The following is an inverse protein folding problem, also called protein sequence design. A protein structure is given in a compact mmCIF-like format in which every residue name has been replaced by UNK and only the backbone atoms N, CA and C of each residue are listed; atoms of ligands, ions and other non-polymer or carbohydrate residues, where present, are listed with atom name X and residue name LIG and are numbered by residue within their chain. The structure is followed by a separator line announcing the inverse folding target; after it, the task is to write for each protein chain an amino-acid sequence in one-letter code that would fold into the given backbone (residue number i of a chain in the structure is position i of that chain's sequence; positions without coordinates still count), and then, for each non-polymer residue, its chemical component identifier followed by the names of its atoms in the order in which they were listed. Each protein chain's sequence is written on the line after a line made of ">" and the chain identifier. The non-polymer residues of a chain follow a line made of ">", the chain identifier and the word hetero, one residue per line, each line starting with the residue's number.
data_IF_514795184031
#
_entry.id   IF_514795184031
#
_cell.length_a   1.000
_cell.length_b   1.000
_cell.length_c   1.000
_cell.angle_alpha   90.00
_cell.angle_beta   90.00
_cell.angle_gamma   90.00
#
_symmetry.space_group_name_H-M   'P 1'
#
loop_
_entity.id
_entity.type
_entity.pdbx_description
1 polymer ?
#
# COMPACT_ATOMS: atom_id res chain seq x y z
N UNK A 1 23.89 -41.13 -91.10
CA UNK A 1 24.17 -40.58 -90.58
C UNK A 1 24.06 -40.51 -89.23
N UNK A 2 24.52 -40.96 -88.28
CA UNK A 2 24.48 -41.11 -86.94
C UNK A 2 23.37 -40.74 -85.96
N UNK A 3 22.72 -41.57 -85.30
CA UNK A 3 22.70 -41.58 -83.93
C UNK A 3 21.47 -41.29 -83.00
N UNK A 4 20.60 -42.29 -82.68
CA UNK A 4 19.67 -42.31 -81.12
C UNK A 4 20.48 -41.65 -79.67
N UNK A 5 19.31 -40.59 -79.08
CA UNK A 5 19.41 -41.08 -78.06
C UNK A 5 18.62 -40.17 -76.80
N UNK A 6 17.77 -38.99 -76.18
CA UNK A 6 16.68 -40.14 -75.43
C UNK A 6 16.05 -39.64 -74.93
N UNK A 7 14.72 -40.26 -74.44
CA UNK A 7 13.82 -40.70 -73.34
C UNK A 7 13.61 -39.07 -72.68
N UNK A 8 12.36 -38.46 -72.26
CA UNK A 8 11.39 -38.71 -71.59
C UNK A 8 9.93 -37.33 -71.79
N UNK A 9 9.03 -38.24 -71.22
CA UNK A 9 7.69 -37.26 -71.24
C UNK A 9 7.33 -36.04 -69.83
N UNK A 10 7.67 -35.15 -69.78
CA UNK A 10 6.86 -34.40 -68.42
C UNK A 10 5.60 -34.83 -68.12
N UNK A 11 4.95 -35.13 -67.36
CA UNK A 11 3.89 -35.58 -67.27
C UNK A 11 3.17 -34.22 -65.83
N UNK A 12 1.88 -33.61 -66.04
CA UNK A 12 1.18 -32.84 -65.44
C UNK A 12 1.09 -33.02 -64.13
N UNK A 13 1.40 -32.42 -63.15
CA UNK A 13 1.10 -32.09 -62.19
C UNK A 13 0.74 -30.66 -61.32
N UNK A 14 -0.33 -30.23 -61.17
CA UNK A 14 -1.20 -29.03 -60.55
C UNK A 14 -0.65 -29.01 -58.77
N UNK A 15 0.35 -28.01 -58.48
CA UNK A 15 0.65 -28.23 -57.33
C UNK A 15 -0.29 -26.93 -57.09
N UNK A 16 -0.41 -27.61 -55.61
CA UNK A 16 -1.55 -26.37 -54.98
C UNK A 16 -0.77 -25.64 -54.07
N UNK A 17 -0.46 -24.74 -54.10
CA UNK A 17 0.89 -23.25 -53.75
C UNK A 17 0.12 -23.47 -51.85
N UNK A 18 1.16 -23.98 -51.42
CA UNK A 18 0.79 -24.27 -49.79
C UNK A 18 1.42 -22.83 -49.33
N UNK A 19 0.34 -22.15 -48.58
CA UNK A 19 0.69 -21.05 -47.89
C UNK A 19 1.99 -21.09 -46.60
N UNK A 20 3.17 -20.30 -46.70
CA UNK A 20 3.96 -19.99 -45.71
C UNK A 20 3.56 -20.62 -44.69
N UNK A 21 4.36 -21.74 -43.80
CA UNK A 21 4.17 -21.80 -41.90
C UNK A 21 3.99 -20.78 -41.28
N UNK A 22 3.36 -20.39 -40.30
CA UNK A 22 3.27 -19.24 -39.65
C UNK A 22 4.63 -19.69 -37.82
N UNK A 23 4.98 -20.91 -38.01
CA UNK A 23 5.85 -21.63 -37.03
C UNK A 23 7.21 -20.90 -36.80
N UNK A 24 7.87 -20.37 -38.30
CA UNK A 24 9.22 -20.34 -38.80
C UNK A 24 9.27 -18.50 -38.40
N UNK A 25 7.92 -17.60 -38.41
CA UNK A 25 8.37 -16.46 -38.23
C UNK A 25 8.02 -16.21 -36.70
N UNK A 26 7.11 -17.10 -35.82
CA UNK A 26 7.19 -17.09 -34.53
C UNK A 26 8.08 -17.28 -33.84
N UNK A 27 9.09 -18.62 -34.20
CA UNK A 27 10.38 -18.49 -33.23
C UNK A 27 11.57 -17.69 -33.87
N UNK A 28 11.39 -17.11 -34.85
CA UNK A 28 12.25 -15.86 -34.84
C UNK A 28 11.77 -14.38 -34.19
N UNK A 29 10.32 -14.26 -34.28
CA UNK A 29 9.71 -13.17 -32.87
C UNK A 29 10.26 -13.58 -31.73
N UNK A 30 10.70 -15.02 -31.02
CA UNK A 30 10.48 -15.71 -29.72
C UNK A 30 12.26 -15.06 -29.70
N UNK A 31 13.19 -15.25 -30.43
CA UNK A 31 14.30 -15.27 -30.70
C UNK A 31 14.60 -13.76 -30.19
N UNK A 32 14.16 -13.15 -31.27
CA UNK A 32 14.41 -11.64 -31.13
C UNK A 32 13.29 -11.15 -29.77
N UNK A 33 12.97 -11.45 -29.47
CA UNK A 33 11.91 -10.93 -28.34
C UNK A 33 12.91 -11.94 -26.96
N UNK A 34 13.59 -12.92 -27.05
CA UNK A 34 14.56 -13.44 -26.15
C UNK A 34 15.96 -12.40 -25.97
N UNK A 35 16.72 -12.41 -27.08
CA UNK A 35 17.32 -11.44 -27.36
C UNK A 35 17.52 -9.97 -26.75
N UNK A 36 16.42 -9.26 -27.21
CA UNK A 36 15.76 -7.71 -26.06
C UNK A 36 15.82 -8.09 -24.69
N UNK A 37 15.47 -9.08 -24.20
CA UNK A 37 15.09 -9.22 -22.96
C UNK A 37 16.61 -8.84 -22.33
N UNK A 38 17.80 -9.77 -22.92
CA UNK A 38 18.92 -10.15 -22.26
C UNK A 38 19.79 -8.98 -22.57
N UNK A 39 19.18 -7.63 -22.73
CA UNK A 39 19.85 -6.46 -23.13
C UNK A 39 19.05 -5.28 -22.82
N UNK A 40 18.40 -5.31 -21.72
CA UNK A 40 18.35 -4.13 -20.47
C UNK A 40 19.28 -3.98 -19.92
N UNK A 41 20.38 -3.29 -20.66
CA UNK A 41 21.12 -2.73 -20.04
C UNK A 41 20.92 -1.63 -18.61
N UNK A 42 20.77 -2.15 -17.66
CA UNK A 42 20.51 -1.20 -17.04
C UNK A 42 21.26 0.52 -16.56
N UNK A 43 21.27 1.01 -17.92
CA UNK A 43 21.91 2.71 -17.95
C UNK A 43 21.72 3.28 -16.94
N UNK A 44 21.52 3.18 -15.40
CA UNK A 44 21.67 3.82 -15.06
C UNK A 44 23.37 4.61 -14.36
N UNK A 45 23.07 5.45 -14.03
CA UNK A 45 24.77 6.14 -13.38
C UNK A 45 24.83 5.15 -12.43
N UNK A 46 26.13 4.48 -11.84
CA UNK A 46 26.73 4.06 -10.42
C UNK A 46 26.75 4.78 -9.79
N UNK A 47 25.68 5.19 -9.08
CA UNK A 47 26.01 5.57 -7.14
C UNK A 47 27.01 5.30 -6.29
N UNK A 48 27.77 6.00 -6.28
CA UNK A 48 29.31 5.44 -5.37
C UNK A 48 28.13 4.61 -4.14
N UNK A 49 28.76 3.83 -3.18
CA UNK A 49 28.08 2.88 -2.19
C UNK A 49 28.21 4.19 -0.74
N UNK A 50 28.76 5.25 -0.32
CA UNK A 50 28.87 6.32 0.58
C UNK A 50 27.50 7.19 0.09
N UNK A 51 27.35 7.47 -1.17
CA UNK A 51 26.14 8.11 -1.58
C UNK A 51 25.03 7.43 -1.38
N UNK A 52 25.05 6.26 -1.42
CA UNK A 52 23.99 5.25 -1.35
C UNK A 52 23.39 4.75 0.37
N UNK A 53 24.49 4.52 1.01
CA UNK A 53 24.33 4.66 2.57
C UNK A 53 24.05 5.79 3.12
N UNK A 54 25.08 6.85 2.55
CA UNK A 54 24.24 8.39 2.88
C UNK A 54 22.95 8.80 2.76
N UNK A 55 21.98 8.30 1.89
CA UNK A 55 20.84 8.41 1.46
C UNK A 55 20.18 7.64 2.15
N UNK A 56 20.41 6.50 2.67
CA UNK A 56 19.24 5.62 3.32
C UNK A 56 19.49 6.04 4.96
N UNK A 57 20.67 6.34 5.11
CA UNK A 57 20.59 6.78 6.97
C UNK A 57 20.02 8.36 6.76
N UNK A 58 19.49 9.48 5.50
CA UNK A 58 19.25 10.54 5.63
C UNK A 58 17.30 10.37 5.54
N UNK A 59 16.94 9.30 4.80
CA UNK A 59 15.24 8.87 4.62
C UNK A 59 15.30 8.31 5.85
N UNK A 60 16.31 7.49 6.24
CA UNK A 60 15.84 7.18 7.75
C UNK A 60 15.27 8.24 8.81
N UNK A 61 16.31 8.98 8.96
CA UNK A 61 16.22 9.92 9.71
C UNK A 61 15.18 10.97 9.30
N UNK A 62 14.75 11.02 8.27
CA UNK A 62 13.82 12.02 7.89
C UNK A 62 12.60 10.98 8.06
N UNK A 63 12.17 9.95 7.60
CA UNK A 63 11.38 9.10 8.16
C UNK A 63 10.65 8.91 10.09
N UNK A 64 12.04 8.55 10.63
CA UNK A 64 11.92 9.31 11.88
C UNK A 64 11.38 10.46 12.40
N UNK A 65 11.87 11.86 12.34
CA UNK A 65 11.88 12.69 12.02
C UNK A 65 9.67 12.75 12.27
N UNK A 66 9.53 12.40 11.06
CA UNK A 66 8.17 12.49 10.83
C UNK A 66 7.26 11.61 11.50
N UNK A 67 7.66 10.53 11.92
CA UNK A 67 6.80 9.89 12.19
C UNK A 67 7.00 10.02 14.00
N UNK A 68 8.22 10.72 14.82
CA UNK A 68 8.37 11.11 16.27
C UNK A 68 7.74 12.00 16.40
N UNK A 69 7.28 13.90 15.21
CA UNK A 69 6.26 14.39 15.29
C UNK A 69 5.03 13.97 15.35
N UNK A 70 4.59 13.24 14.76
CA UNK A 70 3.46 12.76 14.71
C UNK A 70 2.88 11.94 15.71
N UNK A 71 3.57 11.04 16.46
CA UNK A 71 3.74 10.14 17.28
C UNK A 71 3.41 11.21 19.14
N UNK A 72 4.56 12.30 18.98
CA UNK A 72 4.39 13.36 20.25
C UNK A 72 3.19 13.50 20.23
N UNK A 73 1.90 14.04 19.86
CA UNK A 73 0.77 14.54 19.95
C UNK A 73 -0.45 13.23 20.56
N UNK A 74 0.42 12.28 19.95
CA UNK A 74 -0.68 11.36 20.98
C UNK A 74 -0.15 11.08 21.95
N UNK A 75 1.31 10.93 22.53
CA UNK A 75 1.96 11.09 24.00
C UNK A 75 1.42 11.87 24.57
N UNK A 76 1.16 13.18 23.90
CA UNK A 76 0.89 14.82 24.78
C UNK A 76 -0.79 14.28 25.20
N UNK A 77 -2.00 13.96 24.74
CA UNK A 77 -3.21 13.96 24.54
C UNK A 77 -3.82 14.45 25.68
N UNK A 78 -3.20 14.00 26.87
CA UNK A 78 -3.78 14.42 28.12
C UNK A 78 -3.39 16.21 28.35
N UNK A 79 -1.87 16.06 28.26
CA UNK A 79 -1.53 17.63 28.66
C UNK A 79 -2.02 18.86 27.19
N UNK A 80 -2.26 18.47 26.25
CA UNK A 80 -3.00 19.22 25.00
C UNK A 80 -4.08 19.64 25.29
N UNK A 81 -5.35 18.39 25.87
CA UNK A 81 -6.27 18.75 25.99
C UNK A 81 -6.38 19.93 27.36
N UNK A 82 -5.51 19.55 28.40
CA UNK A 82 -5.60 20.69 29.44
C UNK A 82 -4.81 21.89 29.31
N UNK A 83 -3.94 22.07 28.46
CA UNK A 83 -3.42 23.34 28.29
C UNK A 83 -3.98 24.35 27.48
N UNK A 84 -4.71 23.73 26.29
CA UNK A 84 -5.60 23.98 25.25
C UNK A 84 -7.02 24.06 25.12
N UNK A 85 -7.30 23.90 26.67
CA UNK A 85 -8.91 23.67 26.83
C UNK A 85 -9.65 22.85 26.13
N UNK A 86 -9.37 22.12 25.55
CA UNK A 86 -10.02 20.81 24.48
C UNK A 86 -10.01 20.11 25.35
N UNK A 87 -11.60 19.38 24.62
CA UNK A 87 -12.19 17.86 24.91
C UNK A 87 -11.64 16.85 23.80
N UNK A 88 -11.84 15.70 24.39
CA UNK A 88 -11.40 14.23 23.52
C UNK A 88 -11.70 14.44 22.00
N UNK A 89 -13.06 14.61 21.98
CA UNK A 89 -13.84 14.81 20.02
C UNK A 89 -12.74 16.13 20.09
N UNK A 90 -13.03 17.17 19.72
CA UNK A 90 -11.85 18.11 19.61
C UNK A 90 -10.59 17.79 19.39
N UNK A 91 -10.17 16.79 20.20
CA UNK A 91 -8.71 16.11 20.06
C UNK A 91 -8.87 15.19 18.88
N UNK A 92 -9.63 14.07 18.60
CA UNK A 92 -10.27 13.62 17.89
C UNK A 92 -9.95 14.12 16.55
N UNK A 93 -11.10 15.11 16.25
CA UNK A 93 -10.97 16.07 14.72
C UNK A 93 -9.63 16.27 14.60
N UNK A 94 -9.05 17.00 15.68
CA UNK A 94 -7.36 17.41 15.17
C UNK A 94 -6.34 16.33 14.58
N UNK A 95 -6.45 15.12 15.39
CA UNK A 95 -5.75 14.22 14.67
C UNK A 95 -6.36 13.88 13.34
N UNK A 96 -7.77 13.66 12.94
CA UNK A 96 -8.39 13.45 11.92
C UNK A 96 -8.47 14.40 11.02
N UNK A 97 -7.73 15.50 10.85
CA UNK A 97 -7.35 16.38 10.13
C UNK A 97 -6.12 16.26 9.01
N UNK A 98 -5.14 15.20 9.60
CA UNK A 98 -4.64 14.41 8.96
C UNK A 98 -4.67 13.80 7.79
N UNK A 99 -5.42 12.45 8.11
CA UNK A 99 -6.22 11.66 7.86
C UNK A 99 -7.13 12.25 6.91
N UNK A 100 -7.86 13.48 7.11
CA UNK A 100 -8.72 13.61 5.97
C UNK A 100 -7.71 14.53 4.83
N UNK A 101 -6.63 15.17 4.96
CA UNK A 101 -5.95 15.86 4.00
C UNK A 101 -5.55 14.26 3.53
N UNK A 102 -4.73 13.49 4.03
CA UNK A 102 -4.01 12.34 3.30
C UNK A 102 -5.20 11.72 2.49
N UNK A 103 -6.50 11.22 2.77
CA UNK A 103 -7.40 10.87 1.66
C UNK A 103 -7.88 11.82 0.70
N UNK A 104 -7.91 13.15 0.52
CA UNK A 104 -8.14 14.29 -0.12
C UNK A 104 -7.23 14.37 -1.17
N UNK A 105 -5.53 14.16 -0.88
CA UNK A 105 -4.85 14.42 -1.73
C UNK A 105 -4.11 13.25 -2.19
N UNK A 106 -4.02 12.10 -1.62
CA UNK A 106 -3.46 11.18 -2.03
C UNK A 106 -2.89 11.01 -3.79
N UNK A 107 -4.20 11.17 -4.14
CA UNK A 107 -4.71 10.55 -5.53
C UNK A 107 -4.03 12.02 -6.30
N UNK A 108 -3.69 12.80 -5.98
CA UNK A 108 -3.66 14.24 -6.58
C UNK A 108 -2.17 14.72 -6.77
N UNK A 109 -1.41 14.10 -5.27
CA UNK A 109 0.21 14.19 -5.22
C UNK A 109 0.81 13.10 -5.97
N UNK A 110 0.40 12.20 -6.41
CA UNK A 110 1.13 11.54 -7.41
C UNK A 110 1.54 11.85 -8.43
N UNK A 111 0.61 12.66 -9.12
CA UNK A 111 0.59 13.72 -10.36
C UNK A 111 1.72 14.75 -9.96
N UNK A 112 1.18 15.13 -8.80
CA UNK A 112 2.61 16.56 -8.76
C UNK A 112 3.50 16.00 -8.69
N UNK A 113 4.09 14.92 -7.89
CA UNK A 113 5.22 14.11 -7.20
C UNK A 113 6.20 14.15 -9.29
N UNK A 114 5.04 13.27 -9.77
CA UNK A 114 5.78 13.02 -11.36
C UNK A 114 6.11 14.49 -12.02
N UNK A 115 5.48 15.37 -11.67
CA UNK A 115 5.95 16.59 -11.94
C UNK A 115 7.18 17.43 -11.86
N UNK A 116 7.33 17.36 -10.37
CA UNK A 116 8.08 17.73 -10.22
C UNK A 116 9.40 17.08 -9.88
N UNK A 117 9.37 16.19 -9.68
CA UNK A 117 10.32 14.79 -9.95
C UNK A 117 10.70 14.34 -8.20
N UNK A 118 11.08 12.60 -7.70
CA UNK A 118 10.31 12.13 -6.60
C UNK A 118 12.08 13.33 -5.74
N UNK A 119 13.14 13.42 -6.19
CA UNK A 119 13.80 14.65 -5.88
C UNK A 119 13.56 15.90 -5.40
N UNK A 120 12.89 16.48 -6.44
CA UNK A 120 12.33 17.78 -5.74
C UNK A 120 11.33 17.69 -4.85
N UNK A 121 10.17 16.93 -5.08
CA UNK A 121 8.70 16.30 -3.78
C UNK A 121 9.75 16.03 -2.51
N UNK A 122 10.87 15.42 -2.28
CA UNK A 122 11.42 15.27 -1.13
C UNK A 122 11.82 16.38 -0.43
N UNK A 123 12.46 17.62 -1.44
CA UNK A 123 13.03 18.70 -0.79
C UNK A 123 12.06 19.44 -0.26
N UNK A 124 11.24 19.87 -1.29
CA UNK A 124 9.79 20.68 -1.06
C UNK A 124 9.17 19.97 0.11
N UNK A 125 8.86 18.99 0.27
CA UNK A 125 7.83 18.44 1.13
C UNK A 125 8.33 18.27 2.52
N UNK A 126 9.93 17.99 2.90
CA UNK A 126 10.51 18.56 3.80
C UNK A 126 10.54 19.74 4.64
N UNK A 127 11.00 20.33 3.38
CA UNK A 127 10.31 21.90 4.17
C UNK A 127 9.11 22.35 4.55
N UNK A 128 8.55 22.72 3.95
CA UNK A 128 6.45 22.25 4.27
C UNK A 128 6.41 21.56 5.20
N UNK A 129 6.47 20.58 5.58
CA UNK A 129 6.76 19.35 6.96
C UNK A 129 7.12 20.48 7.93
N UNK A 130 8.49 20.71 7.90
CA UNK A 130 9.13 21.94 8.92
C UNK A 130 8.49 23.21 9.08
N UNK A 131 7.90 23.45 8.22
CA UNK A 131 7.51 24.86 8.42
C UNK A 131 5.91 24.22 9.24
N UNK A 132 5.51 23.76 8.52
CA UNK A 132 4.34 23.13 10.00
C UNK A 132 4.77 22.93 11.09
N UNK A 133 5.99 21.62 11.19
CA UNK A 133 6.14 21.80 12.84
C UNK A 133 6.40 22.76 13.31
N UNK A 134 7.23 23.88 12.75
CA UNK A 134 7.43 25.25 13.61
C UNK A 134 6.16 25.95 14.17
N UNK A 135 5.25 25.66 13.47
CA UNK A 135 3.71 26.35 13.60
C UNK A 135 2.93 25.60 14.78
N UNK A 136 2.95 24.27 14.62
CA UNK A 136 2.47 23.90 15.84
C UNK A 136 3.08 24.07 16.91
N UNK A 137 5.10 23.93 16.93
CA UNK A 137 5.25 24.57 18.38
C UNK A 137 5.36 25.98 18.60
N UNK A 138 5.25 26.98 17.51
CA UNK A 138 4.78 28.18 18.37
C UNK A 138 3.09 28.34 18.63
N UNK A 139 2.11 27.42 18.23
CA UNK A 139 0.78 27.16 18.85
C UNK A 139 0.74 27.05 20.06
N UNK A 140 1.87 25.95 20.03
CA UNK A 140 1.57 25.38 21.75
C UNK A 140 1.93 26.45 22.32
N UNK A 141 3.11 27.04 22.30
CA UNK A 141 3.86 28.44 23.48
C UNK A 141 2.27 29.48 23.66
N UNK A 142 1.77 29.67 22.28
CA UNK A 142 0.34 30.87 22.58
C UNK A 142 -0.73 29.96 23.07
N UNK A 143 -0.73 29.04 22.76
CA UNK A 143 -1.85 28.15 23.46
C UNK A 143 -3.27 28.61 22.34
N UNK A 144 -3.10 28.46 21.19
CA UNK A 144 -3.91 28.84 20.18
C UNK A 144 -4.25 27.34 19.38
N UNK A 145 -5.20 26.66 19.59
CA UNK A 145 -6.42 25.48 18.71
C UNK A 145 -5.75 25.76 17.46
N UNK A 146 -6.57 26.71 16.57
CA UNK A 146 -6.70 27.44 15.45
C UNK A 146 -5.38 26.80 14.85
N UNK A 147 -4.06 27.90 15.60
CA UNK A 147 -2.95 27.75 15.10
C UNK A 147 -1.78 26.57 14.99
N UNK A 148 -2.43 25.43 15.68
CA UNK A 148 -2.33 24.50 15.77
C UNK A 148 -2.65 23.38 14.79
N UNK A 149 -4.05 23.49 14.62
CA UNK A 149 -5.06 22.68 13.52
C UNK A 149 -3.87 23.27 12.03
N UNK A 150 -3.79 24.64 11.69
CA UNK A 150 -2.88 25.31 10.75
C UNK A 150 -1.77 24.86 10.27
N UNK A 151 -0.83 24.27 11.82
CA UNK A 151 0.48 23.70 11.88
C UNK A 151 0.16 22.25 11.67
N UNK A 152 -0.84 21.56 11.52
CA UNK A 152 -1.05 20.50 11.31
C UNK A 152 -1.49 20.19 9.89
N UNK A 153 -1.93 20.54 9.48
CA UNK A 153 -2.52 20.39 7.94
C UNK A 153 -1.15 20.74 7.18
N UNK A 154 -0.16 21.55 7.79
CA UNK A 154 0.77 22.18 6.81
C UNK A 154 1.77 21.25 6.94
N UNK A 155 1.79 20.38 8.08
CA UNK A 155 2.90 19.46 8.41
C UNK A 155 2.18 18.20 7.64
N UNK A 156 1.14 17.82 7.27
CA UNK A 156 0.67 16.75 6.83
C UNK A 156 0.46 17.09 5.02
N UNK A 157 0.40 18.11 4.55
CA UNK A 157 1.24 18.45 3.16
C UNK A 157 2.14 18.14 2.84
N UNK A 158 3.27 17.84 3.74
CA UNK A 158 4.60 18.17 3.59
C UNK A 158 4.91 16.67 3.72
N UNK A 159 4.38 16.14 4.67
CA UNK A 159 4.35 14.11 4.97
C UNK A 159 4.22 13.51 3.91
N UNK A 160 2.83 14.23 2.88
CA UNK A 160 2.08 13.20 2.00
C UNK A 160 3.04 13.32 0.51
N UNK A 161 3.69 14.81 0.29
CA UNK A 161 4.84 14.87 -0.70
C UNK A 161 5.92 13.82 -0.47
N UNK A 162 6.48 13.84 0.60
CA UNK A 162 7.80 12.83 0.99
C UNK A 162 7.49 11.77 0.95
N UNK A 163 5.90 11.10 1.72
CA UNK A 163 6.46 9.32 1.63
C UNK A 163 6.07 9.06 -0.09
N UNK A 164 5.37 9.42 -1.09
CA UNK A 164 5.54 9.24 -2.25
C UNK A 164 6.75 9.31 -3.02
N UNK A 165 7.66 9.68 -2.55
CA UNK A 165 8.80 10.41 -3.28
C UNK A 165 9.58 9.67 -2.56
N UNK A 166 10.07 9.14 -1.94
CA UNK A 166 10.68 8.14 -0.70
C UNK A 166 10.71 6.66 -1.55
N UNK A 167 9.48 6.42 -1.79
CA UNK A 167 9.51 4.91 -2.95
C UNK A 167 10.15 5.22 -4.17
N UNK A 168 9.83 6.29 -4.83
CA UNK A 168 10.30 6.63 -6.30
C UNK A 168 11.73 6.97 -6.29
N UNK A 169 12.25 7.36 -4.82
CA UNK A 169 14.28 7.55 -4.79
C UNK A 169 14.41 6.15 -4.79
N UNK A 170 14.15 5.38 -3.68
CA UNK A 170 14.15 4.12 -3.13
C UNK A 170 14.49 3.13 -4.66
N UNK A 171 12.96 2.72 -5.34
CA UNK A 171 12.90 2.39 -6.74
C UNK A 171 14.16 2.66 -8.15
N UNK A 172 14.66 4.11 -7.62
CA UNK A 172 15.24 5.01 -8.66
C UNK A 172 16.98 4.36 -8.00
N UNK A 173 17.04 3.72 -7.07
CA UNK A 173 18.50 4.04 -6.60
C UNK A 173 18.67 2.58 -6.22
N UNK A 174 17.79 1.66 -5.66
CA UNK A 174 18.42 0.48 -5.80
C UNK A 174 17.13 -1.03 -6.30
N UNK A 175 17.94 -1.77 -6.93
CA UNK A 175 16.84 -2.89 -8.14
C UNK A 175 15.89 -2.80 -7.75
N UNK A 176 15.03 -3.56 -8.28
CA UNK A 176 13.31 -3.53 -8.56
C UNK A 176 13.56 -4.77 -7.64
N UNK A 177 12.83 -4.84 -6.52
CA UNK A 177 12.54 -6.15 -6.23
C UNK A 177 12.65 -6.16 -4.25
N UNK A 178 13.42 -5.13 -3.86
CA UNK A 178 13.23 -5.13 -2.64
C UNK A 178 14.32 -4.08 -1.64
N UNK A 179 13.66 -3.74 -0.07
CA UNK A 179 15.07 -2.73 0.27
C UNK A 179 16.59 -2.84 0.61
N UNK A 180 17.01 -2.22 1.08
CA UNK A 180 17.99 -2.63 0.68
C UNK A 180 19.24 -3.40 1.86
N UNK A 181 18.50 -4.13 2.82
CA UNK A 181 18.77 -5.65 3.16
C UNK A 181 18.09 -6.25 2.03
N UNK A 182 17.19 -6.50 1.09
CA UNK A 182 17.29 -7.40 0.08
C UNK A 182 18.17 -7.41 -1.00
N UNK A 183 18.52 -5.87 -1.23
CA UNK A 183 19.14 -5.58 -2.37
C UNK A 183 20.56 -6.23 -1.70
N UNK A 184 21.53 -5.90 -0.84
CA UNK A 184 22.34 -6.93 -0.33
C UNK A 184 22.29 -8.22 -0.61
N UNK A 185 21.24 -8.71 0.49
CA UNK A 185 21.24 -10.12 0.26
C UNK A 185 20.87 -10.61 -1.63
N UNK A 186 20.08 -10.07 -2.80
CA UNK A 186 20.04 -10.23 -4.11
C UNK A 186 21.22 -9.82 -4.29
N UNK A 187 22.34 -9.05 -3.98
CA UNK A 187 23.27 -8.92 -4.52
C UNK A 187 24.28 -9.87 -4.42
N UNK A 188 23.92 -10.59 -3.06
CA UNK A 188 25.06 -11.79 -2.83
C UNK A 188 24.62 -12.75 -3.11
N UNK A 189 23.01 -13.18 -3.34
CA UNK A 189 22.07 -14.22 -4.03
C UNK A 189 22.33 -14.40 -5.56
N UNK A 190 22.36 -13.16 -6.78
CA UNK A 190 22.89 -13.07 -7.91
C UNK A 190 23.53 -13.60 -8.19
N UNK A 191 25.27 -13.08 -7.33
CA UNK A 191 26.44 -13.84 -7.78
C UNK A 191 26.22 -15.14 -7.93
N UNK A 192 25.16 -15.69 -7.06
CA UNK A 192 25.12 -17.27 -7.43
C UNK A 192 24.00 -18.38 -7.67
N UNK A 193 22.95 -17.32 -8.10
CA UNK A 193 21.49 -17.75 -9.00
C UNK A 193 20.90 -16.43 -9.57
N UNK A 194 20.94 -16.44 -10.72
CA UNK A 194 19.46 -15.47 -11.40
C UNK A 194 18.34 -15.87 -11.11
N UNK A 195 17.65 -14.78 -10.70
CA UNK A 195 16.28 -14.61 -10.53
C UNK A 195 15.39 -14.25 -11.92
N UNK A 196 14.40 -15.39 -12.01
CA UNK A 196 13.72 -15.13 -13.29
C UNK A 196 12.46 -14.51 -12.93
N UNK A 197 12.57 -13.72 -14.41
CA UNK A 197 10.97 -12.91 -14.00
C UNK A 197 9.67 -13.71 -13.41
N UNK A 198 8.51 -13.32 -13.14
CA UNK A 198 7.49 -13.66 -12.81
C UNK A 198 7.06 -14.99 -13.52
N UNK A 199 7.05 -16.31 -12.74
CA UNK A 199 7.23 -17.22 -14.28
C UNK A 199 5.57 -17.87 -14.30
N UNK A 200 4.41 -17.08 -13.95
CA UNK A 200 2.83 -17.53 -13.98
C UNK A 200 2.47 -17.03 -14.68
N UNK A 201 2.90 -15.67 -15.04
CA UNK A 201 2.04 -14.40 -16.40
C UNK A 201 2.89 -13.92 -17.21
N UNK A 202 3.92 -14.17 -17.27
CA UNK A 202 4.81 -13.82 -18.39
C UNK A 202 4.82 -12.50 -18.53
N UNK A 203 4.36 -11.06 -17.83
CA UNK A 203 4.09 -10.18 -17.79
C UNK A 203 5.41 -9.53 -16.99
N UNK A 204 6.36 -8.49 -18.33
CA UNK A 204 7.44 -7.67 -17.60
C UNK A 204 6.54 -7.13 -16.02
N UNK A 205 7.24 -6.81 -15.15
CA UNK A 205 6.68 -5.49 -14.08
C UNK A 205 6.95 -3.95 -15.16
N UNK A 206 6.05 -3.66 -15.34
CA UNK A 206 6.08 -2.57 -16.38
C UNK A 206 5.61 -1.37 -15.46
N UNK A 207 6.60 -0.91 -14.68
CA UNK A 207 6.47 0.61 -13.55
C UNK A 207 6.26 1.61 -14.13
N UNK A 208 6.05 1.64 -15.73
CA UNK A 208 5.42 2.96 -16.09
C UNK A 208 3.99 2.27 -16.72
N UNK A 209 3.13 2.80 -16.05
CA UNK A 209 2.12 2.83 -17.60
C UNK A 209 1.39 4.60 -17.90
N UNK A 210 1.64 4.46 -18.44
CA UNK A 210 1.18 6.05 -19.40
C UNK A 210 0.30 6.44 -19.79
N UNK A 211 -1.01 5.34 -19.17
CA UNK A 211 -2.44 5.34 -19.70
C UNK A 211 -3.15 5.01 -18.01
N UNK A 212 -3.97 5.70 -17.47
CA UNK A 212 -4.56 5.57 -16.88
C UNK A 212 -6.02 4.31 -17.27
N UNK A 213 -6.37 3.48 -16.84
CA UNK A 213 -7.08 2.37 -17.56
C UNK A 213 -8.20 2.19 -16.11
N UNK A 214 -9.44 2.95 -16.05
CA UNK A 214 -10.40 2.80 -15.39
C UNK A 214 -11.05 1.38 -15.42
N UNK A 215 -11.01 0.64 -16.45
CA UNK A 215 -11.68 -0.60 -16.87
C UNK A 215 -10.79 -1.84 -16.06
N UNK A 216 -9.56 -1.79 -15.70
CA UNK A 216 -8.92 -2.55 -15.19
C UNK A 216 -9.24 -2.51 -13.61
N UNK A 217 -9.29 -1.39 -13.34
CA UNK A 217 -9.44 -0.98 -11.90
C UNK A 217 -10.82 -1.42 -11.86
N UNK A 218 -11.99 -1.13 -12.05
CA UNK A 218 -13.42 -1.61 -12.17
C UNK A 218 -13.28 -3.41 -11.87
N UNK A 219 -12.83 -3.80 -12.27
CA UNK A 219 -11.97 -5.25 -12.59
C UNK A 219 -11.28 -6.33 -11.34
N UNK A 220 -11.52 -5.49 -10.16
CA UNK A 220 -10.50 -5.85 -9.59
C UNK A 220 -11.26 -7.19 -8.95
N UNK A 221 -10.32 -8.23 -8.44
CA UNK A 221 -11.35 -9.78 -7.69
C UNK A 221 -12.13 -9.36 -6.43
N UNK A 222 -13.04 -10.15 -6.10
CA UNK A 222 -13.25 -10.14 -5.17
C UNK A 222 -12.56 -10.37 -3.83
N UNK A 223 -11.59 -11.14 -3.95
CA UNK A 223 -10.53 -11.14 -3.19
C UNK A 223 -9.51 -10.52 -2.71
N UNK A 224 -9.64 -9.91 -3.29
CA UNK A 224 -8.76 -7.87 -3.27
C UNK A 224 -9.61 -7.10 -2.10
N UNK A 225 -10.82 -7.37 -2.44
CA UNK A 225 -12.23 -6.46 -1.50
C UNK A 225 -12.32 -7.09 -0.21
N UNK A 226 -11.68 -8.54 -0.31
CA UNK A 226 -12.37 -9.02 1.13
C UNK A 226 -10.89 -8.77 2.08
N UNK A 227 -9.62 -8.50 1.19
CA UNK A 227 -8.27 -8.26 2.07
C UNK A 227 -8.01 -6.88 2.54
N UNK A 228 -9.14 -5.95 1.66
CA UNK A 228 -9.60 -4.40 1.57
C UNK A 228 -10.32 -4.66 3.58
N UNK A 229 -11.76 -5.12 3.87
CA UNK A 229 -12.65 -5.26 4.45
C UNK A 229 -11.45 -5.87 6.21
N UNK A 230 -10.85 -6.63 5.48
CA UNK A 230 -9.63 -7.08 6.72
C UNK A 230 -8.91 -5.86 6.97
N UNK A 231 -7.95 -5.19 6.12
CA UNK A 231 -7.25 -4.13 6.50
C UNK A 231 -7.70 -3.22 6.66
N UNK A 232 -9.18 -2.62 6.42
CA UNK A 232 -10.20 -1.42 7.14
C UNK A 232 -10.54 -1.88 8.44
N UNK A 233 -10.56 -2.96 8.84
CA UNK A 233 -10.97 -2.91 10.34
C UNK A 233 -9.74 -3.38 11.66
N UNK A 234 -8.65 -3.68 10.83
CA UNK A 234 -7.33 -4.61 11.72
C UNK A 234 -6.48 -3.31 11.37
N UNK A 235 -6.59 -2.09 10.74
CA UNK A 235 -5.67 -0.75 10.89
C UNK A 235 -6.42 0.12 11.78
N UNK A 236 -7.66 0.57 11.81
CA UNK A 236 -8.12 1.43 12.43
C UNK A 236 -7.98 0.76 13.96
N UNK A 237 -8.00 -0.73 14.33
CA UNK A 237 -7.89 -1.21 15.62
C UNK A 237 -6.65 -0.64 16.28
N UNK A 238 -5.50 -1.21 15.20
CA UNK A 238 -4.39 -0.69 15.55
C UNK A 238 -4.01 0.31 16.16
N UNK A 239 -4.35 1.75 15.13
CA UNK A 239 -3.97 2.76 15.04
C UNK A 239 -4.35 4.15 15.94
N UNK A 240 -5.80 3.48 16.63
CA UNK A 240 -6.97 4.22 17.67
C UNK A 240 -6.54 3.63 18.94
N UNK A 241 -5.83 2.56 19.48
CA UNK A 241 -5.24 2.08 20.22
C UNK A 241 -4.29 2.58 20.99
N UNK A 242 -3.27 2.32 19.61
CA UNK A 242 -1.97 3.16 20.00
C UNK A 242 -1.99 4.60 20.05
N UNK A 243 -2.76 5.41 19.78
CA UNK A 243 -3.05 6.63 20.07
C UNK A 243 -3.67 6.47 21.19
N UNK A 244 -4.36 6.13 21.92
CA UNK A 244 -4.82 6.32 23.39
C UNK A 244 -4.25 5.36 24.33
N UNK A 245 -3.39 4.99 24.09
CA UNK A 245 -2.82 3.50 25.06
C UNK A 245 -1.91 3.84 26.16
N UNK A 246 -1.46 5.22 25.55
CA UNK A 246 -0.82 5.77 27.30
C UNK A 246 -1.91 6.59 28.33
N UNK A 247 -2.70 7.20 27.50
CA UNK A 247 -3.78 8.01 28.38
C UNK A 247 -5.15 6.97 29.17
N UNK A 248 -5.13 6.08 28.03
CA UNK A 248 -5.94 4.33 28.50
C UNK A 248 -4.74 3.50 29.74
N UNK A 249 -4.07 3.61 29.71
CA UNK A 249 -2.98 3.56 31.23
C UNK A 249 -3.46 4.14 32.21
N UNK A 250 -2.92 5.49 31.53
CA UNK A 250 -3.34 6.30 32.87
C UNK A 250 -4.46 6.10 33.96
N UNK A 251 -5.51 6.73 32.64
CA UNK A 251 -7.04 6.05 33.62
C UNK A 251 -7.08 4.84 33.75
N UNK A 252 -7.02 3.38 33.52
CA UNK A 252 -7.12 2.68 33.83
C UNK A 252 -6.28 1.55 34.35
N UNK A 253 -4.81 2.23 34.63
CA UNK A 253 -4.21 1.56 35.95
C UNK A 253 -3.82 2.25 36.90
N UNK A 254 -4.30 3.69 36.80
CA UNK A 254 -3.60 4.75 37.53
C UNK A 254 -2.29 5.12 38.31
N UNK A 255 -1.35 4.71 36.59
CA UNK A 255 0.01 4.45 36.83
C UNK A 255 0.12 6.44 36.02
N UNK A 256 1.65 6.36 36.98
CA UNK A 256 1.42 7.68 36.30
C UNK A 256 2.42 8.10 34.82
N UNK A 257 2.44 9.15 34.14
CA UNK A 257 2.72 9.23 32.80
C UNK A 257 4.24 8.64 32.27
N UNK A 258 5.00 8.83 33.43
CA UNK A 258 6.20 7.64 32.48
C UNK A 258 5.87 6.48 32.41
N UNK A 259 5.34 5.59 33.62
CA UNK A 259 5.02 4.69 33.41
C UNK A 259 4.12 3.87 32.60
N UNK A 260 2.86 5.00 32.09
CA UNK A 260 2.43 4.53 30.78
C UNK A 260 2.86 4.03 29.43
N UNK A 261 3.47 5.72 29.39
CA UNK A 261 4.73 6.04 28.38
C UNK A 261 5.35 4.70 27.84
N UNK A 262 6.21 4.28 29.44
CA UNK A 262 6.66 2.77 29.16
C UNK A 262 5.96 1.33 28.31
N UNK A 263 4.54 1.52 29.08
CA UNK A 263 3.49 0.39 28.63
C UNK A 263 2.79 0.90 26.92
N UNK A 264 2.95 2.00 26.59
CA UNK A 264 2.70 2.29 25.18
C UNK A 264 3.72 1.99 24.26
N UNK A 265 5.03 1.93 24.65
CA UNK A 265 6.09 1.70 23.75
C UNK A 265 6.36 0.33 23.99
N UNK A 266 6.05 -0.22 24.62
CA UNK A 266 6.38 -1.49 24.64
C UNK A 266 5.64 -2.37 23.89
N UNK A 267 4.19 -2.20 23.69
CA UNK A 267 3.50 -2.30 22.88
C UNK A 267 4.30 -2.41 21.16
N UNK A 268 4.66 -1.30 21.47
CA UNK A 268 5.48 -0.76 19.68
C UNK A 268 6.61 -1.15 19.77
N UNK A 269 7.21 -1.81 20.65
CA UNK A 269 8.25 -2.33 20.43
C UNK A 269 8.58 -3.85 20.11
N UNK A 270 7.56 -4.71 20.06
CA UNK A 270 7.20 -6.03 20.09
C UNK A 270 7.25 -5.99 18.18
N UNK A 271 6.49 -5.04 17.96
CA UNK A 271 6.40 -4.48 16.29
C UNK A 271 7.95 -4.61 15.36
N UNK A 272 8.76 -3.80 15.89
CA UNK A 272 10.03 -3.63 15.46
C UNK A 272 11.64 -5.34 15.56
N UNK A 273 10.78 -5.70 16.82
CA UNK A 273 11.83 -7.17 16.63
C UNK A 273 11.21 -8.12 16.05
N UNK A 274 9.72 -8.27 16.22
CA UNK A 274 8.95 -9.76 15.46
C UNK A 274 8.82 -9.42 13.83
N UNK A 275 8.46 -7.75 13.50
CA UNK A 275 8.77 -7.25 12.21
C UNK A 275 9.19 -8.19 11.27
N UNK A 276 11.13 -8.09 11.40
CA UNK A 276 11.83 -8.76 11.03
C UNK A 276 12.23 -10.36 10.98
N UNK A 277 11.40 -11.17 11.70
CA UNK A 277 11.21 -12.74 11.65
C UNK A 277 9.79 -12.78 10.70
N UNK A 278 8.82 -12.29 11.21
CA UNK A 278 8.07 -12.88 10.67
C UNK A 278 8.23 -12.31 8.80
N UNK A 279 9.09 -11.20 8.42
CA UNK A 279 10.01 -11.13 6.86
C UNK A 279 10.16 -12.46 6.75
N UNK A 280 11.29 -12.39 7.61
CA UNK A 280 12.05 -13.81 7.26
C UNK A 280 11.22 -15.54 7.10
N UNK A 281 10.44 -15.50 8.21
CA UNK A 281 9.44 -16.20 7.77
C UNK A 281 8.06 -16.22 6.22
N UNK A 282 7.75 -15.16 5.85
CA UNK A 282 6.84 -14.87 5.30
C UNK A 282 7.53 -14.95 3.51
N UNK A 283 9.67 -14.57 3.55
CA UNK A 283 9.97 -14.98 2.61
C UNK A 283 10.60 -16.41 2.25
N UNK A 284 10.70 -17.04 3.43
CA UNK A 284 10.75 -18.35 3.05
C UNK A 284 9.89 -19.45 2.71
N UNK A 285 8.63 -18.90 3.01
CA UNK A 285 6.92 -19.67 2.69
C UNK A 285 6.41 -18.91 1.38
N UNK A 286 7.12 -17.73 0.84
CA UNK A 286 6.65 -17.64 -0.16
C UNK A 286 5.28 -16.61 -0.20
N UNK A 287 4.62 -16.26 0.65
CA UNK A 287 3.29 -14.97 0.57
C UNK A 287 3.76 -13.93 -0.30
N UNK A 288 3.34 -13.54 -1.42
CA UNK A 288 3.80 -11.81 -1.76
C UNK A 288 2.27 -11.28 -1.09
N UNK A 289 1.84 -10.75 -0.70
CA UNK A 289 0.86 -9.85 0.25
C UNK A 289 -0.42 -9.70 -1.08
N UNK A 290 -0.97 -8.79 -0.68
CA UNK A 290 -1.79 -7.93 -1.36
C UNK A 290 -1.79 -7.70 -2.61
N UNK A 291 -0.82 -7.82 -3.21
CA UNK A 291 -0.06 -8.13 -4.61
C UNK A 291 -0.58 -9.31 -5.36
N UNK A 292 -0.61 -10.05 -4.81
CA UNK A 292 -1.23 -11.70 -5.59
C UNK A 292 -2.89 -11.82 -5.65
N UNK A 293 -3.46 -10.72 -4.83
CA UNK A 293 -4.76 -11.03 -5.20
C UNK A 293 -5.43 -10.70 -6.16
N UNK A 294 -4.68 -9.80 -7.31
CA UNK A 294 -4.73 -9.01 -8.18
C UNK A 294 -4.53 -9.67 -9.30
N UNK A 295 -5.30 -9.55 -10.48
CA UNK A 295 -5.03 -10.21 -11.99
C UNK A 295 -4.22 -9.29 -12.82
N UNK A 296 -4.31 -8.00 -12.56
CA UNK A 296 -3.74 -6.53 -13.12
C UNK A 296 -2.69 -5.91 -12.26
N UNK A 297 -1.03 -6.25 -12.79
CA UNK A 297 0.00 -5.49 -11.61
C UNK A 297 0.09 -4.29 -11.93
N UNK A 298 -0.20 -3.80 -13.72
CA UNK A 298 -0.29 -2.83 -13.72
C UNK A 298 -0.95 -1.83 -12.72
N UNK A 299 -2.13 -1.65 -12.25
CA UNK A 299 -3.25 -0.98 -11.68
C UNK A 299 -2.62 -1.19 -10.03
N UNK A 300 -1.32 -2.14 -9.71
CA UNK A 300 -1.29 -2.24 -8.15
C UNK A 300 -1.39 -0.83 -7.50
N UNK A 301 -0.53 0.41 -7.96
CA UNK A 301 -0.47 1.38 -7.43
C UNK A 301 -1.90 2.23 -7.10
N UNK A 302 -2.98 2.40 -7.82
CA UNK A 302 -4.20 2.52 -7.47
C UNK A 302 -4.69 1.92 -6.49
N UNK A 303 -4.56 0.40 -6.51
CA UNK A 303 -5.30 -0.57 -5.78
C UNK A 303 -5.04 -0.09 -4.02
N UNK A 304 -3.43 0.01 -4.13
CA UNK A 304 -2.83 0.44 -3.13
C UNK A 304 -3.29 1.73 -2.20
N UNK A 305 -3.32 2.94 -3.34
CA UNK A 305 -3.43 4.12 -2.74
C UNK A 305 -5.07 4.04 -2.38
N UNK A 306 -5.99 3.41 -3.19
CA UNK A 306 -7.72 2.78 -2.39
C UNK A 306 -7.73 2.48 -1.39
N UNK A 307 -7.01 1.34 -0.94
CA UNK A 307 -6.68 0.90 0.61
C UNK A 307 -6.11 1.98 1.73
N UNK A 308 -5.12 2.75 1.36
CA UNK A 308 -4.67 3.57 2.15
C UNK A 308 -5.80 4.81 2.29
N UNK A 309 -6.51 5.19 0.95
CA UNK A 309 -7.47 6.32 1.25
C UNK A 309 -8.41 5.39 2.23
N UNK A 310 -9.26 4.50 1.92
CA UNK A 310 -10.03 3.64 3.31
C UNK A 310 -9.36 3.58 4.27
N UNK A 311 -8.50 3.26 4.59
CA UNK A 311 -7.77 2.95 6.03
C UNK A 311 -7.81 4.54 6.89
N UNK A 312 -7.65 5.59 5.89
CA UNK A 312 -7.64 6.88 7.03
C UNK A 312 -8.84 7.44 6.59
N UNK A 313 -9.55 7.12 6.15
CA UNK A 313 -11.30 7.40 5.92
C UNK A 313 -11.72 6.38 7.60
N UNK A 314 -11.64 5.31 7.73
CA UNK A 314 -12.18 4.43 8.68
C UNK A 314 -11.42 5.08 9.92
N UNK A 315 -10.32 5.42 9.82
CA UNK A 315 -9.83 5.85 11.04
C UNK A 315 -10.27 7.28 11.16
N UNK A 316 -10.75 8.10 10.34
CA UNK A 316 -11.50 9.38 10.66
C UNK A 316 -12.78 9.29 11.74
N UNK A 317 -13.65 8.21 10.64
CA UNK A 317 -15.03 7.62 11.53
C UNK A 317 -14.70 7.22 13.11
N UNK A 318 -13.83 6.63 13.42
CA UNK A 318 -14.01 5.76 14.25
C UNK A 318 -13.22 6.63 15.18
N UNK A 319 -11.99 7.63 15.19
CA UNK A 319 -11.79 8.46 16.08
C UNK A 319 -13.06 9.42 16.07
N UNK A 320 -13.88 10.46 15.51
CA UNK A 320 -14.79 10.72 15.93
C UNK A 320 -15.57 10.38 16.90
N UNK A 321 -16.04 8.93 17.18
CA UNK A 321 -16.68 8.11 17.55
C UNK A 321 -16.25 7.94 18.76
N UNK A 322 -14.40 7.03 19.21
CA UNK A 322 -14.83 7.00 20.07
C UNK A 322 -14.25 8.45 20.77
N UNK A 323 -13.78 9.78 20.19
CA UNK A 323 -13.77 11.04 21.21
C UNK A 323 -15.62 11.23 21.81
N UNK A 324 -15.92 11.11 20.97
CA UNK A 324 -17.70 11.81 21.78
C UNK A 324 -18.01 10.31 22.47
N UNK A 325 -17.59 9.22 22.09
CA UNK A 325 -18.03 7.96 23.44
C UNK A 325 -17.20 8.59 24.78
N UNK A 326 -15.54 9.04 24.43
CA UNK A 326 -14.98 9.58 26.08
C UNK A 326 -15.46 10.63 26.50
N UNK A 327 -16.19 11.69 25.55
CA UNK A 327 -16.26 12.89 26.20
C UNK A 327 -18.12 12.68 27.02
N UNK A 328 -18.62 11.58 26.47
CA UNK A 328 -19.76 11.42 27.08
C UNK A 328 -19.62 10.45 28.03
N UNK A 329 -18.76 10.02 28.52
CA UNK A 329 -18.36 9.16 29.25
C UNK A 329 -16.96 9.88 30.70
N UNK A 330 -17.02 11.04 30.89
CA UNK A 330 -16.44 11.77 31.86
C UNK A 330 -14.82 11.59 31.45
N UNK A 331 -14.61 11.18 30.18
CA UNK A 331 -13.43 11.22 29.67
C UNK A 331 -12.84 9.45 30.37
N UNK A 332 -14.01 8.58 30.69
CA UNK A 332 -13.38 7.28 31.18
C UNK A 332 -13.24 6.44 29.22
N UNK A 333 -12.53 5.38 29.69
CA UNK A 333 -12.55 4.84 28.76
C UNK A 333 -13.11 3.47 28.43
N UNK A 334 -14.09 3.08 29.53
CA UNK A 334 -14.76 1.65 29.67
C UNK A 334 -15.38 0.96 28.24
N UNK A 335 -16.33 2.25 27.93
CA UNK A 335 -16.88 2.20 26.45
C UNK A 335 -16.38 2.23 25.47
N UNK A 336 -15.43 2.76 25.28
CA UNK A 336 -14.43 3.03 24.51
C UNK A 336 -13.86 1.39 23.76
N UNK A 337 -13.22 1.06 25.04
CA UNK A 337 -12.55 -0.26 24.99
C UNK A 337 -13.51 -1.11 24.46
N UNK A 338 -14.42 -1.21 24.55
CA UNK A 338 -15.62 -1.83 23.85
C UNK A 338 -16.01 -2.08 22.17
N UNK A 339 -14.83 -0.75 21.94
CA UNK A 339 -15.16 0.07 19.82
C UNK A 339 -14.27 -0.88 20.11
N UNK A 340 -12.95 -1.12 20.47
CA UNK A 340 -11.89 -1.50 20.08
C UNK A 340 -11.72 -3.01 20.06
N UNK A 341 -12.83 -3.52 21.32
CA UNK A 341 -12.93 -5.20 21.41
C UNK A 341 -13.63 -5.34 19.89
N UNK A 342 -14.40 -5.10 19.92
CA UNK A 342 -15.33 -4.60 18.44
C UNK A 342 -14.41 -5.18 17.33
N UNK A 343 -13.58 -3.77 16.82
CA UNK A 343 -13.45 -3.74 16.08
C UNK A 343 -12.01 -4.98 15.69
N UNK A 344 -11.11 -5.66 17.10
CA UNK A 344 -10.45 -6.69 17.07
C UNK A 344 -11.24 -7.77 16.68
N UNK A 345 -12.35 -8.43 17.36
CA UNK A 345 -13.23 -9.22 16.93
C UNK A 345 -13.49 -9.68 15.82
N UNK A 346 -14.22 -8.28 14.81
CA UNK A 346 -14.50 -8.39 13.96
C UNK A 346 -13.04 -8.67 12.68
N UNK A 347 -12.22 -8.18 12.84
CA UNK A 347 -11.14 -8.08 12.51
C UNK A 347 -10.51 -9.92 12.59
N UNK A 348 -10.34 -10.42 13.58
CA UNK A 348 -10.61 -11.79 13.73
C UNK A 348 -11.51 -12.69 12.71
N UNK A 349 -12.42 -12.13 12.89
CA UNK A 349 -13.57 -13.14 11.90
C UNK A 349 -13.76 -13.09 10.78
N UNK A 350 -13.43 -11.71 10.19
CA UNK A 350 -12.80 -11.65 8.66
C UNK A 350 -11.82 -12.69 8.53
N UNK A 351 -10.62 -12.54 9.24
CA UNK A 351 -9.32 -13.66 8.50
C UNK A 351 -9.41 -14.76 9.24
N UNK A 352 -10.55 -15.55 9.84
CA UNK A 352 -10.80 -16.54 10.16
C UNK A 352 -11.28 -16.86 8.71
N UNK A 353 -12.52 -16.52 8.66
CA UNK A 353 -13.65 -16.56 7.12
C UNK A 353 -12.78 -16.69 6.10
N UNK A 354 -11.93 -15.65 5.61
CA UNK A 354 -10.92 -15.85 4.99
C UNK A 354 -10.04 -17.28 4.91
N UNK A 355 -9.70 -17.63 6.18
CA UNK A 355 -9.19 -18.40 5.77
C UNK A 355 -9.46 -20.17 6.13
N UNK A 356 -10.93 -20.01 6.47
CA UNK A 356 -11.42 -21.58 6.00
C UNK A 356 -12.05 -21.38 4.57
N UNK A 357 -12.07 -19.77 4.36
CA UNK A 357 -12.46 -19.78 2.66
C UNK A 357 -11.90 -20.66 1.92
N UNK A 358 -10.52 -20.50 2.67
CA UNK A 358 -9.35 -21.78 1.17
C UNK A 358 -9.55 -22.67 1.24
N UNK A 359 -10.57 -23.75 2.08
CA UNK A 359 -10.83 -24.86 1.84
C UNK A 359 -11.83 -25.41 0.41
N UNK A 360 -12.96 -23.89 0.33
CA UNK A 360 -13.71 -23.78 -1.45
C UNK A 360 -13.50 -23.23 -2.05
N UNK A 361 -12.80 -22.24 -1.79
CA UNK A 361 -12.58 -21.00 -2.83
C UNK A 361 -11.16 -21.32 -3.18
N UNK A 362 -10.87 -21.53 -4.93
CA UNK A 362 -9.69 -21.74 -5.34
C UNK A 362 -9.18 -20.04 -5.30
N UNK A 363 -9.82 -19.07 -5.65
CA UNK A 363 -9.34 -17.82 -5.35
C UNK A 363 -8.47 -17.30 -3.98
N UNK A 364 -9.53 -17.43 -3.10
CA UNK A 364 -8.72 -17.44 -1.95
C UNK A 364 -7.32 -18.46 -2.05
N UNK A 365 -7.20 -20.16 -1.60
CA UNK A 365 -6.33 -20.47 -1.41
C UNK A 365 -5.11 -20.03 -2.83
N UNK A 366 -5.15 -19.14 -4.04
CA UNK A 366 -4.15 -19.32 -4.61
C UNK A 366 -3.53 -18.07 -3.95
N UNK A 367 -3.66 -17.43 -2.85
CA UNK A 367 -2.94 -16.10 -1.98
C UNK A 367 -2.18 -17.14 -0.90
N UNK A 368 -2.06 -18.46 -0.78
CA UNK A 368 -1.52 -19.04 0.15
C UNK A 368 -0.38 -19.84 -0.44
N UNK A 369 -0.51 -19.64 -2.18
CA UNK A 369 0.60 -20.31 -3.00
C UNK A 369 1.92 -20.06 -2.96
N UNK A 370 3.07 -20.49 -2.25
CA UNK A 370 4.02 -20.42 -2.47
C UNK A 370 4.66 -20.36 -4.04
N UNK A 371 6.19 -19.31 -3.99
CA UNK A 371 6.43 -19.38 -5.57
C UNK A 371 6.41 -20.13 -6.36
N UNK A 372 7.00 -21.47 -5.40
CA UNK A 372 6.88 -22.99 -6.38
C UNK A 372 5.91 -23.32 -6.57
N UNK A 373 4.36 -23.02 -5.53
CA UNK A 373 3.09 -23.81 -6.14
C UNK A 373 2.60 -22.74 -7.51
N UNK A 374 2.91 -21.33 -7.15
CA UNK A 374 2.25 -20.77 -8.04
C UNK A 374 2.87 -21.18 -9.85
N UNK A 375 4.24 -21.33 -9.50
CA UNK A 375 4.91 -21.35 -11.19
C UNK A 375 3.89 -22.82 -11.52
N UNK A 376 3.78 -24.16 -10.80
CA UNK A 376 3.72 -25.41 -11.33
C UNK A 376 2.02 -25.22 -11.38
N UNK A 377 1.09 -24.23 -10.89
CA UNK A 377 0.22 -23.91 -11.06
C UNK A 377 -0.37 -22.80 -11.92
N UNK A 378 0.35 -22.77 -13.02
CA UNK A 378 0.56 -21.44 -13.31
C UNK A 378 -0.97 -21.25 -14.68
N UNK A 379 -1.24 -22.73 -14.98
CA UNK A 379 -2.31 -23.04 -15.32
C UNK A 379 -3.76 -22.55 -15.26
N UNK A 380 -4.27 -22.78 -14.12
CA UNK A 380 -5.00 -22.99 -13.12
C UNK A 380 -4.85 -20.85 -12.75
N UNK A 381 -4.12 -20.51 -12.61
CA UNK A 381 -3.96 -19.08 -12.42
C UNK A 381 -4.74 -18.13 -13.49
N UNK A 382 -3.83 -18.83 -14.94
CA UNK A 382 -4.38 -17.98 -16.31
C UNK A 382 -5.89 -18.39 -16.57
N UNK A 383 -6.44 -19.52 -16.21
CA UNK A 383 -7.88 -19.86 -16.28
C UNK A 383 -8.62 -19.17 -15.66
N UNK A 384 -8.46 -18.89 -14.57
CA UNK A 384 -8.98 -17.97 -13.51
C UNK A 384 -8.88 -16.32 -13.80
N UNK A 385 -7.98 -16.15 -14.45
CA UNK A 385 -7.90 -14.65 -14.76
C UNK A 385 -8.68 -14.22 -16.28
N UNK A 386 -8.63 -15.39 -17.31
CA UNK A 386 -9.79 -15.78 -18.14
C UNK A 386 -11.15 -16.01 -17.81
N UNK A 387 -11.15 -16.57 -16.92
CA UNK A 387 -12.67 -16.69 -16.51
C UNK A 387 -13.01 -15.07 -15.95
N UNK A 388 -12.26 -14.41 -14.99
CA UNK A 388 -13.03 -13.25 -14.67
C UNK A 388 -12.83 -11.97 -15.33
N UNK A 389 -11.80 -12.13 -16.40
CA UNK A 389 -12.00 -11.12 -17.93
C UNK A 389 -13.28 -11.22 -19.00
N UNK A 390 -13.61 -12.98 -18.99
CA UNK A 390 -13.97 -13.50 -19.81
C UNK A 390 -16.21 -12.64 -19.25
N UNK A 391 -16.83 -13.39 -20.64
CA UNK A 391 -18.16 -13.03 -19.90
C UNK A 391 -18.89 -13.32 -18.94
N UNK A 392 -18.37 -14.64 -18.16
CA UNK A 392 -19.00 -14.91 -17.13
C UNK A 392 -18.15 -14.34 -16.14
N UNK A 393 -17.21 -13.83 -15.82
CA UNK A 393 -16.73 -12.46 -15.27
C UNK A 393 -17.82 -11.24 -14.87
N UNK A 394 -18.65 -11.23 -15.13
CA UNK A 394 -19.97 -9.78 -15.09
C UNK A 394 -20.28 -10.02 -13.22
N UNK A 395 -20.48 -10.86 -12.94
CA UNK A 395 -20.73 -11.15 -11.23
C UNK A 395 -19.45 -10.47 -10.26
N UNK A 396 -18.29 -10.60 -11.07
CA UNK A 396 -17.44 -10.29 -9.88
C UNK A 396 -16.86 -8.43 -10.22
N UNK A 397 -16.93 -8.77 -11.72
CA UNK A 397 -17.06 -6.85 -12.02
C UNK A 397 -18.40 -6.22 -11.56
N UNK A 398 -19.62 -6.86 -11.18
CA UNK A 398 -20.42 -6.25 -10.42
C UNK A 398 -19.99 -5.64 -9.36
N UNK A 399 -19.53 -6.76 -8.48
CA UNK A 399 -19.18 -6.68 -6.86
C UNK A 399 -18.06 -5.34 -6.75
N UNK A 400 -17.01 -5.64 -7.96
CA UNK A 400 -15.96 -5.18 -7.64
C UNK A 400 -16.79 -3.43 -7.84
N UNK A 401 -17.24 -3.23 -8.86
CA UNK A 401 -18.23 -1.61 -9.30
C UNK A 401 -19.06 -1.50 -7.48
N UNK A 402 -19.97 -2.36 -7.04
CA UNK A 402 -20.30 -1.86 -5.63
C UNK A 402 -19.65 -1.79 -4.57
N UNK A 403 -18.11 -2.48 -4.47
CA UNK A 403 -17.09 -1.91 -3.47
C UNK A 403 -16.83 -0.62 -3.58
N UNK A 404 -16.38 -0.25 -5.29
CA UNK A 404 -15.77 0.87 -5.33
C UNK A 404 -16.98 2.14 -5.29
N UNK A 405 -18.11 1.76 -5.66
CA UNK A 405 -18.95 2.89 -4.67
C UNK A 405 -19.19 2.83 -3.54
N UNK A 406 -19.36 1.71 -2.79
CA UNK A 406 -19.28 1.74 -1.65
C UNK A 406 -18.10 2.55 -0.85
N UNK A 407 -16.64 1.96 -1.20
CA UNK A 407 -15.89 3.00 -1.08
C UNK A 407 -16.02 4.64 -1.13
N UNK A 408 -16.37 4.78 -2.14
CA UNK A 408 -16.52 6.29 -2.53
C UNK A 408 -17.08 7.02 -1.55
N UNK A 409 -18.44 6.09 -1.70
CA UNK A 409 -19.40 7.19 -0.50
C UNK A 409 -19.09 6.86 1.34
N UNK A 410 -18.60 6.35 1.40
CA UNK A 410 -17.81 5.62 2.92
C UNK A 410 -16.51 6.79 3.17
N UNK A 411 -15.74 7.42 2.15
CA UNK A 411 -15.09 8.00 1.69
C UNK A 411 -15.65 9.21 2.28
N UNK A 412 -16.43 10.03 1.47
CA UNK A 412 -17.25 10.77 1.50
C UNK A 412 -18.26 10.97 2.60
N UNK A 413 -18.87 10.20 3.23
CA UNK A 413 -18.91 9.97 4.34
C UNK A 413 -18.18 10.48 5.94
N UNK A 414 -17.05 10.07 5.98
CA UNK A 414 -15.74 10.10 6.42
C UNK A 414 -15.45 12.13 6.49
N UNK A 415 -16.01 12.67 5.49
CA UNK A 415 -15.18 13.76 4.91
C UNK A 415 -16.30 14.92 5.38
N UNK A 416 -17.52 14.48 5.23
CA UNK A 416 -18.90 14.85 5.79
C UNK A 416 -18.58 15.29 7.70
N UNK A 417 -18.33 13.53 8.31
CA UNK A 417 -17.98 13.96 9.51
C UNK A 417 -17.48 14.25 9.97
N UNK A 418 -15.88 14.58 9.70
CA UNK A 418 -15.10 15.78 9.73
C UNK A 418 -15.64 16.95 9.87
N UNK A 419 -15.60 17.47 8.51
CA UNK A 419 -16.16 19.11 8.31
C UNK A 419 -17.41 19.14 9.13
N UNK A 420 -18.42 18.44 9.80
CA UNK A 420 -19.28 18.43 10.40
C UNK A 420 -18.66 18.79 11.86
N UNK A 421 -18.30 18.27 12.24
CA UNK A 421 -17.48 18.15 13.58
C UNK A 421 -16.83 19.78 14.00
N UNK A 422 -15.57 19.22 13.35
CA UNK A 422 -14.80 20.91 13.07
C UNK A 422 -15.18 22.00 12.53
N UNK A 423 -16.88 21.78 11.81
CA UNK A 423 -17.45 23.18 11.49
C UNK A 423 -18.39 23.62 13.02
N UNK A 424 -18.73 22.65 13.40
CA UNK A 424 -19.99 23.09 14.41
C UNK A 424 -19.84 22.65 15.92
N UNK A 425 -18.85 22.62 15.89
CA UNK A 425 -18.15 22.37 17.20
C UNK A 425 -18.83 21.61 18.60
N UNK A 426 -20.37 21.14 17.80
CA UNK A 426 -20.95 20.73 18.16
C UNK A 426 -20.76 18.85 18.14
N UNK A 427 -20.10 18.54 19.44
CA UNK A 427 -19.28 17.22 19.57
C UNK A 427 -20.65 16.62 20.02
#
# INVERSE_FOLDING_TARGET
>A
MSDQKSAKPEASSTLTEMAPEPALDAVKAEDAVSVSINQIEDDRPIVPMTWRLGSVLLICLISFGASWSARLTSSLKSTIKKELDINNTQFALLEASEEFLVTLLMMASGILTDRIGGAGAMLYGNLIMTAGALVIAGAATCRSFPLMIFGKVTAALGDIATQIAYYRVFAGWFAPGGGFVFFVFTKIAHKRFRPPPDPATGEALVEKNKKFDLNKIIQLPWVFWAIMLFSMVQTSCSNIYSQNATELAEHRFGVDAVAAGWYASLSQYAGFFLSPLIGAVIDTYGHRGIRTSMWHQDVFGTAYAAKVTMNNATNIIIRIITGVIQDADDGSYDRVTIVYVFLATASTVISLAMLLGTFWAPDLRILQFSRKQRILRGDLINERKAKSQGPTGHKARMISKVCFVALFVYVLGSWAAWIWGAATGHN
#
